data_IF_580609184411
#
_entry.id   IF_580609184411
#
_cell.length_a   1.000
_cell.length_b   1.000
_cell.length_c   1.000
_cell.angle_alpha   90.00
_cell.angle_beta   90.00
_cell.angle_gamma   90.00
#
_symmetry.space_group_name_H-M   'P 1'
#
loop_
_entity.id
_entity.type
_entity.pdbx_description
1 polymer ?
#
# COMPACT_ATOMS: atom_id res chain seq x y z
N UNK A 1 -2.59 8.45 -7.87
CA UNK A 1 -2.09 9.27 -9.06
C UNK A 1 -1.31 8.66 -10.10
N UNK A 2 -0.28 7.79 -10.02
CA UNK A 2 0.40 7.15 -11.04
C UNK A 2 -0.20 6.43 -11.69
N UNK A 3 -1.11 5.41 -11.19
CA UNK A 3 -1.26 3.98 -12.17
C UNK A 3 -2.83 4.59 -12.67
N UNK A 4 -3.18 5.76 -11.99
CA UNK A 4 -5.00 5.91 -13.07
C UNK A 4 -3.72 6.79 -14.21
N UNK A 5 -2.59 7.59 -14.40
CA UNK A 5 -2.45 8.35 -15.86
C UNK A 5 -1.77 7.14 -16.49
N UNK A 6 -1.04 5.62 -16.12
CA UNK A 6 -0.67 4.48 -16.56
C UNK A 6 -2.58 4.24 -17.50
N UNK A 7 -3.23 3.91 -16.56
CA UNK A 7 -4.70 3.25 -17.20
C UNK A 7 -5.49 4.19 -18.10
N UNK A 8 -5.32 5.59 -18.15
CA UNK A 8 -5.61 6.59 -19.01
C UNK A 8 -4.55 6.54 -20.25
N UNK A 9 -3.46 6.06 -19.97
CA UNK A 9 -2.54 6.43 -21.74
C UNK A 9 -3.32 4.72 -22.36
N UNK A 10 -3.34 3.93 -21.39
CA UNK A 10 -3.96 2.47 -22.17
C UNK A 10 -5.08 2.65 -22.62
N UNK A 11 -6.01 3.32 -22.06
CA UNK A 11 -7.39 4.26 -22.32
C UNK A 11 -7.51 4.85 -23.71
N UNK A 12 -5.91 5.13 -23.89
CA UNK A 12 -6.01 6.43 -25.04
C UNK A 12 -5.54 5.55 -26.40
N UNK A 13 -5.02 4.43 -26.15
CA UNK A 13 -4.32 3.70 -27.22
C UNK A 13 -5.68 3.47 -28.23
N UNK A 14 -5.58 3.52 -29.87
CA UNK A 14 -6.07 2.81 -30.57
C UNK A 14 -6.65 1.39 -30.67
N UNK A 15 -7.25 1.18 -30.49
CA UNK A 15 -8.05 -0.04 -30.49
C UNK A 15 -8.41 -0.44 -29.03
N UNK A 16 -8.84 0.43 -27.95
CA UNK A 16 -9.04 0.43 -26.62
C UNK A 16 -10.45 1.10 -26.53
N UNK A 17 -11.41 0.14 -26.30
CA UNK A 17 -12.84 0.93 -25.37
C UNK A 17 -12.75 1.31 -24.49
N UNK A 18 -12.09 0.58 -23.55
CA UNK A 18 -12.57 0.31 -21.92
C UNK A 18 -11.00 -0.09 -21.64
N UNK A 19 -10.85 0.24 -20.44
CA UNK A 19 -9.74 -0.80 -19.37
C UNK A 19 -10.39 -0.57 -18.05
N UNK A 20 -9.72 -1.86 -17.29
CA UNK A 20 -10.17 -1.85 -15.75
C UNK A 20 -8.74 -2.19 -15.25
N UNK A 21 -8.36 -1.70 -14.11
CA UNK A 21 -7.27 -2.61 -13.24
C UNK A 21 -7.80 -2.87 -11.88
N UNK A 22 -7.75 -3.76 -11.87
CA UNK A 22 -8.28 -4.64 -10.47
C UNK A 22 -6.56 -4.69 -9.77
N UNK A 23 -6.61 -4.09 -8.56
CA UNK A 23 -5.59 -4.77 -7.69
C UNK A 23 -6.06 -5.72 -6.31
N UNK A 24 -5.55 -6.62 -6.11
CA UNK A 24 -5.72 -7.06 -4.87
C UNK A 24 -5.26 -6.93 -3.70
N UNK A 25 -6.01 -6.88 -2.59
CA UNK A 25 -5.50 -6.43 -1.19
C UNK A 25 -5.60 -7.16 0.12
N UNK A 26 -4.93 -7.30 0.71
CA UNK A 26 -5.15 -8.00 1.77
C UNK A 26 -5.54 -7.41 2.95
N UNK A 27 -6.77 -7.92 3.40
CA UNK A 27 -7.48 -7.25 4.23
C UNK A 27 -7.94 -5.94 3.61
N UNK A 28 -8.37 -5.76 3.21
CA UNK A 28 -8.62 -4.17 2.10
C UNK A 28 -9.81 -4.62 1.13
N UNK A 29 -10.49 -3.82 0.79
CA UNK A 29 -10.94 -4.26 -0.68
C UNK A 29 -9.80 -3.78 -1.71
N UNK A 30 -10.32 -4.73 -2.76
CA UNK A 30 -9.64 -4.36 -3.84
C UNK A 30 -9.51 -3.28 -4.30
N UNK A 31 -8.47 -2.54 -4.78
CA UNK A 31 -8.52 -1.18 -5.44
C UNK A 31 -8.56 -1.13 -6.96
N UNK A 32 -9.69 -0.80 -7.65
CA UNK A 32 -10.56 -0.96 -8.58
C UNK A 32 -10.59 0.73 -9.06
N UNK A 33 -9.55 0.52 -10.42
CA UNK A 33 -9.25 1.71 -11.37
C UNK A 33 -10.30 1.40 -12.77
N UNK A 34 -10.67 2.23 -13.58
CA UNK A 34 -11.73 2.07 -14.76
C UNK A 34 -11.15 3.19 -15.64
N UNK A 35 -11.40 3.14 -16.87
CA UNK A 35 -11.21 4.16 -18.04
C UNK A 35 -11.88 3.65 -19.11
N UNK A 36 -12.43 4.64 -19.58
CA UNK A 36 -13.43 4.48 -20.84
C UNK A 36 -15.03 3.64 -20.70
N UNK A 37 -15.36 2.76 -21.56
CA UNK A 37 -16.75 2.34 -21.17
C UNK A 37 -16.58 0.98 -20.04
N UNK A 38 -18.14 0.79 -19.37
CA UNK A 38 -17.84 0.06 -18.32
C UNK A 38 -17.64 -1.38 -18.76
N UNK A 39 -16.35 -2.04 -18.85
CA UNK A 39 -15.66 -3.23 -19.02
C UNK A 39 -17.10 -4.21 -17.78
N UNK A 40 -17.72 -4.40 -17.97
CA UNK A 40 -18.70 -5.22 -16.91
C UNK A 40 -18.37 -6.95 -17.75
N UNK A 41 -17.97 -7.88 -16.82
CA UNK A 41 -17.68 -9.22 -16.51
C UNK A 41 -19.15 -9.93 -17.41
N UNK A 42 -20.28 -9.19 -16.97
CA UNK A 42 -21.41 -9.84 -17.50
C UNK A 42 -21.96 -9.41 -19.05
N UNK A 43 -21.02 -8.39 -19.80
CA UNK A 43 -21.86 -7.73 -20.89
C UNK A 43 -20.31 -7.92 -21.95
N UNK A 44 -21.24 -8.25 -22.93
CA UNK A 44 -20.40 -8.64 -24.27
C UNK A 44 -19.03 -9.45 -23.99
N UNK A 45 -19.05 -10.09 -24.88
CA UNK A 45 -17.80 -11.81 -25.69
C UNK A 45 -16.52 -10.74 -25.74
N UNK A 46 -16.48 -9.80 -25.96
CA UNK A 46 -15.01 -8.52 -26.30
C UNK A 46 -14.42 -8.04 -25.14
N UNK A 47 -14.45 -8.84 -23.83
CA UNK A 47 -13.73 -7.99 -22.62
C UNK A 47 -12.49 -9.30 -22.29
N UNK A 48 -11.30 -8.60 -22.59
CA UNK A 48 -9.61 -9.67 -22.54
C UNK A 48 -9.91 -9.40 -20.89
N UNK A 49 -8.96 -10.15 -20.54
CA UNK A 49 -8.33 -10.18 -18.84
C UNK A 49 -7.10 -10.81 -18.48
N UNK A 50 -6.18 -10.67 -17.81
CA UNK A 50 -4.58 -10.74 -18.21
C UNK A 50 -4.20 -10.77 -16.70
N UNK A 51 -3.44 -11.65 -15.86
CA UNK A 51 -3.30 -11.52 -14.29
C UNK A 51 -2.18 -10.91 -14.21
N UNK A 52 -2.12 -9.87 -13.22
CA UNK A 52 -0.60 -9.29 -12.98
C UNK A 52 0.04 -10.11 -11.81
N UNK A 53 1.02 -10.66 -12.51
CA UNK A 53 2.09 -11.71 -11.45
C UNK A 53 3.40 -11.21 -11.70
N UNK A 54 4.23 -11.37 -10.50
CA UNK A 54 5.27 -11.18 -10.53
C UNK A 54 5.94 -12.05 -9.19
N UNK A 55 6.99 -12.71 -9.64
CA UNK A 55 7.85 -13.57 -9.27
C UNK A 55 7.15 -14.60 -8.66
N UNK A 56 5.96 -14.85 -9.42
CA UNK A 56 4.94 -16.29 -8.86
C UNK A 56 3.90 -15.62 -7.92
N UNK A 57 3.92 -14.68 -7.12
CA UNK A 57 2.94 -14.14 -6.60
C UNK A 57 1.39 -13.05 -7.30
N UNK A 58 0.51 -13.37 -7.10
CA UNK A 58 -0.69 -12.69 -8.04
C UNK A 58 -1.03 -11.27 -7.44
N UNK A 59 -1.13 -10.36 -7.85
CA UNK A 59 -1.30 -9.00 -8.22
C UNK A 59 -2.59 -8.17 -7.80
N UNK A 60 -3.05 -9.09 -9.47
CA UNK A 60 -4.58 -8.65 -9.67
C UNK A 60 -5.00 -9.12 -10.58
N UNK A 61 -5.78 -8.16 -11.55
CA UNK A 61 -6.03 -8.32 -13.48
C UNK A 61 -6.40 -7.23 -13.55
N UNK A 62 -5.88 -7.22 -14.91
CA UNK A 62 -6.31 -6.36 -16.14
C UNK A 62 -6.67 -6.49 -16.90
N UNK A 63 -8.13 -5.81 -17.40
CA UNK A 63 -9.39 -6.24 -17.76
C UNK A 63 -9.64 -4.78 -19.17
N UNK A 64 -9.58 -5.28 -20.44
CA UNK A 64 -9.61 -4.23 -21.21
C UNK A 64 -10.77 -5.06 -22.97
N UNK A 65 -11.53 -3.96 -23.08
CA UNK A 65 -12.58 -4.07 -24.09
C UNK A 65 -11.95 -3.67 -26.03
N UNK A 66 -11.91 -4.59 -26.31
CA UNK A 66 -11.35 -4.74 -27.84
C UNK A 66 -12.05 -3.79 -28.58
N UNK A 67 -11.56 -2.65 -29.32
CA UNK A 67 -12.11 -2.14 -30.37
C UNK A 67 -11.74 -2.61 -32.06
N UNK A 68 -11.89 -1.26 -32.84
CA UNK A 68 -11.53 -1.46 -34.30
C UNK A 68 -10.45 -0.56 -34.82
N UNK A 69 -9.60 -0.52 -35.43
CA UNK A 69 -8.98 -1.99 -35.77
C UNK A 69 -8.29 -2.56 -33.91
N UNK A 70 -8.16 -3.60 -33.79
CA UNK A 70 -7.47 -4.50 -32.35
C UNK A 70 -6.41 -4.20 -32.32
N UNK A 71 -6.61 -3.85 -30.96
CA UNK A 71 -5.13 -3.27 -30.09
C UNK A 71 -3.98 -4.19 -30.32
N UNK A 72 -2.99 -3.57 -30.14
CA UNK A 72 -1.69 -4.96 -30.43
C UNK A 72 -1.59 -5.52 -29.02
N UNK A 73 -1.58 -6.43 -28.81
CA UNK A 73 -1.00 -7.69 -28.07
C UNK A 73 -0.10 -7.20 -26.98
N UNK A 74 0.95 -7.12 -28.15
CA UNK A 74 2.17 -7.42 -27.44
C UNK A 74 2.50 -5.63 -26.99
N UNK A 75 1.84 -4.75 -27.05
CA UNK A 75 1.66 -3.50 -26.01
C UNK A 75 0.90 -3.62 -24.38
N UNK A 76 -0.13 -4.43 -24.80
CA UNK A 76 -0.76 -5.01 -23.84
C UNK A 76 -0.12 -5.54 -22.97
N UNK A 77 0.86 -6.92 -23.37
CA UNK A 77 1.74 -7.63 -22.66
C UNK A 77 2.77 -7.04 -21.86
N UNK A 78 3.29 -5.57 -22.19
CA UNK A 78 4.10 -4.79 -22.13
C UNK A 78 3.38 -3.56 -20.98
N UNK A 79 2.50 -3.66 -20.99
CA UNK A 79 1.54 -2.97 -19.76
C UNK A 79 1.41 -3.43 -18.50
N UNK A 80 0.96 -4.73 -18.84
CA UNK A 80 0.69 -5.60 -18.19
C UNK A 80 2.24 -6.01 -16.91
N UNK A 81 3.23 -6.69 -17.71
CA UNK A 81 4.63 -6.34 -17.29
C UNK A 81 4.30 -5.43 -16.24
N UNK A 82 4.87 -4.17 -16.84
CA UNK A 82 4.93 -2.82 -15.97
C UNK A 82 4.16 -2.58 -14.86
N UNK A 83 2.86 -3.23 -15.33
CA UNK A 83 1.87 -2.91 -13.78
C UNK A 83 2.19 -4.01 -13.10
N UNK A 84 2.49 -4.78 -13.15
CA UNK A 84 2.91 -6.34 -11.97
C UNK A 84 4.06 -5.70 -11.59
N UNK A 85 4.97 -5.39 -12.23
CA UNK A 85 6.02 -4.18 -11.43
C UNK A 85 5.70 -3.57 -10.30
N UNK A 86 4.94 -2.78 -10.87
CA UNK A 86 4.59 -1.26 -10.47
C UNK A 86 4.24 -1.57 -9.36
N UNK A 87 2.69 -2.41 -9.37
CA UNK A 87 1.69 -3.25 -8.00
C UNK A 87 3.01 -3.84 -7.15
N UNK A 88 3.79 -4.52 -7.12
CA UNK A 88 4.71 -5.42 -6.64
C UNK A 88 5.59 -4.29 -5.61
N UNK A 89 5.93 -3.42 -6.36
CA UNK A 89 7.02 -2.43 -5.26
C UNK A 89 6.19 -1.72 -4.84
N UNK A 90 5.23 -1.58 -5.19
CA UNK A 90 4.35 -0.28 -4.60
C UNK A 90 3.65 -0.70 -2.98
N UNK A 91 3.70 -2.31 -3.39
CA UNK A 91 3.15 -2.95 -1.76
C UNK A 91 4.27 -3.16 -1.04
N UNK A 92 5.55 -3.69 -1.63
CA UNK A 92 6.76 -3.79 -1.01
C UNK A 92 7.38 -2.32 0.03
N UNK A 93 6.98 -1.55 -0.40
CA UNK A 93 7.28 -0.15 -0.07
C UNK A 93 6.56 0.17 1.10
N UNK A 94 5.28 -0.20 0.60
CA UNK A 94 4.25 0.39 1.77
C UNK A 94 4.41 -0.30 3.42
N UNK A 95 4.72 -2.02 3.37
CA UNK A 95 5.30 -2.37 3.92
C UNK A 95 6.50 -1.99 4.81
N UNK A 96 7.60 -1.79 4.28
CA UNK A 96 8.48 -0.80 4.39
C UNK A 96 8.42 -0.31 5.24
N UNK A 97 7.25 1.10 5.27
CA UNK A 97 7.40 2.17 5.39
C UNK A 97 6.35 1.92 7.05
N UNK A 98 5.41 0.77 6.67
CA UNK A 98 4.87 0.35 8.17
C UNK A 98 5.83 -0.20 9.29
N UNK A 99 6.54 -0.82 8.59
CA UNK A 99 7.99 -1.59 9.74
C UNK A 99 8.66 -0.19 10.65
N UNK A 100 9.03 0.43 9.46
CA UNK A 100 9.87 1.50 9.94
C UNK A 100 8.84 2.72 10.99
N UNK A 101 7.44 2.63 10.45
CA UNK A 101 6.78 3.41 11.72
C UNK A 101 6.88 2.50 12.62
N UNK A 102 6.56 1.14 13.15
CA UNK A 102 6.39 0.44 14.31
C UNK A 102 8.13 0.49 15.16
N UNK A 103 8.74 0.65 13.75
CA UNK A 103 9.98 0.92 15.01
C UNK A 103 9.96 2.34 15.63
N UNK A 104 9.80 3.06 15.07
CA UNK A 104 9.72 4.51 15.71
C UNK A 104 8.62 4.54 16.66
N UNK A 105 7.58 3.90 16.78
CA UNK A 105 6.56 4.22 17.74
C UNK A 105 7.22 3.16 18.48
N UNK A 106 8.24 2.10 18.67
CA UNK A 106 8.89 0.97 19.61
C UNK A 106 9.41 2.38 20.13
N UNK A 107 10.48 3.06 19.87
CA UNK A 107 11.52 3.53 20.11
C UNK A 107 10.98 4.70 21.26
N UNK A 108 9.60 5.61 21.10
CA UNK A 108 9.30 6.10 21.35
C UNK A 108 8.51 5.87 22.56
N UNK A 109 8.15 4.54 22.70
CA UNK A 109 7.42 4.11 24.19
C UNK A 109 8.62 3.78 25.21
N UNK A 110 9.14 3.30 24.30
CA UNK A 110 10.73 2.94 25.43
C UNK A 110 11.23 3.82 26.08
N UNK A 111 11.20 5.26 25.17
CA UNK A 111 11.72 6.21 26.03
C UNK A 111 10.74 7.07 26.50
N UNK A 112 9.41 7.20 26.43
CA UNK A 112 8.77 7.59 27.15
C UNK A 112 8.91 6.80 28.47
N UNK A 113 8.54 5.71 28.60
CA UNK A 113 8.40 4.47 29.60
C UNK A 113 10.30 4.78 30.06
N UNK A 114 11.20 4.64 29.79
CA UNK A 114 12.90 5.32 30.67
C UNK A 114 12.07 6.11 31.27
N UNK A 115 11.69 7.86 30.75
CA UNK A 115 11.54 8.96 31.17
C UNK A 115 11.07 9.24 32.66
N UNK A 116 9.51 8.07 32.83
CA UNK A 116 8.69 7.80 33.83
C UNK A 116 9.38 7.12 34.91
N UNK A 117 10.44 6.07 34.49
CA UNK A 117 10.83 5.21 35.43
C UNK A 117 11.96 5.80 36.50
N UNK A 118 12.87 6.57 35.31
CA UNK A 118 14.34 8.37 35.81
C UNK A 118 13.44 9.31 36.87
N UNK A 119 11.73 9.35 36.66
CA UNK A 119 11.05 10.64 37.26
C UNK A 119 10.77 10.00 38.84
N UNK A 120 9.85 8.72 38.50
CA UNK A 120 9.87 8.09 39.78
C UNK A 120 10.68 7.10 40.83
N UNK A 121 11.95 7.55 39.91
CA UNK A 121 13.20 6.97 41.15
C UNK A 121 13.45 8.72 41.69
N UNK A 122 13.86 9.42 40.81
CA UNK A 122 14.13 10.42 41.30
C UNK A 122 12.96 10.85 42.63
N UNK A 123 12.07 11.14 42.69
CA UNK A 123 10.81 11.26 43.62
C UNK A 123 10.99 10.51 45.03
N UNK A 124 11.39 9.42 44.88
CA UNK A 124 11.49 8.24 45.89
C UNK A 124 12.77 8.15 46.41
N UNK A 125 14.39 9.05 45.59
CA UNK A 125 15.02 9.12 46.18
C UNK A 125 14.81 10.62 47.13
N UNK A 126 13.90 11.76 46.86
CA UNK A 126 13.97 12.79 47.07
C UNK A 126 12.86 12.61 48.65
N UNK A 127 11.84 11.69 48.63
CA UNK A 127 10.83 11.62 50.07
C UNK A 127 11.87 10.73 50.64
N UNK A 128 13.23 9.85 49.91
CA UNK A 128 14.18 8.89 51.31
C UNK A 128 14.58 10.25 51.74
N UNK A 129 15.15 11.19 51.67
CA UNK A 129 15.85 12.23 51.77
C UNK A 129 15.29 13.25 52.67
N UNK A 130 13.89 13.46 52.68
CA UNK A 130 12.68 14.33 53.35
C UNK A 130 12.52 13.99 54.63
N UNK A 131 12.28 12.29 54.47
CA UNK A 131 11.91 11.27 55.77
C UNK A 131 13.69 11.41 56.50
N UNK A 132 14.60 11.22 55.89
CA UNK A 132 15.42 11.36 56.83
C UNK A 132 16.11 12.31 57.60
N UNK A 133 15.85 13.20 56.80
CA UNK A 133 16.01 15.37 57.62
C UNK A 133 14.76 15.10 59.07
N UNK A 134 13.62 14.59 58.28
CA UNK A 134 12.59 15.17 59.19
C UNK A 134 12.69 14.18 60.99
N UNK A 135 13.46 12.93 60.73
CA UNK A 135 13.85 12.10 61.55
C UNK A 135 14.93 12.60 62.51
N UNK A 136 15.95 13.55 61.84
CA UNK A 136 17.00 14.36 62.54
C UNK A 136 16.56 15.53 62.94
N UNK A 137 15.24 15.74 63.00
CA UNK A 137 14.69 17.31 63.51
C UNK A 137 14.70 16.65 65.42
N UNK A 138 15.81 17.34 65.96
CA UNK A 138 15.74 17.75 67.83
C UNK A 138 14.78 17.81 68.76
#
# INVERSE_FOLDING_TARGET
DNFQAILKHIASLEGIKAVKLEIEQLGEPNWILTEGEECCHDCDDECHAEPLTLDGEHLGSLYWKAGLPCPNETLIDNFVQILSRAVYYNRAQRQAEQILLMEERATIARELHDSLAQALSYLKIQVALLKRSVKNLP
#
